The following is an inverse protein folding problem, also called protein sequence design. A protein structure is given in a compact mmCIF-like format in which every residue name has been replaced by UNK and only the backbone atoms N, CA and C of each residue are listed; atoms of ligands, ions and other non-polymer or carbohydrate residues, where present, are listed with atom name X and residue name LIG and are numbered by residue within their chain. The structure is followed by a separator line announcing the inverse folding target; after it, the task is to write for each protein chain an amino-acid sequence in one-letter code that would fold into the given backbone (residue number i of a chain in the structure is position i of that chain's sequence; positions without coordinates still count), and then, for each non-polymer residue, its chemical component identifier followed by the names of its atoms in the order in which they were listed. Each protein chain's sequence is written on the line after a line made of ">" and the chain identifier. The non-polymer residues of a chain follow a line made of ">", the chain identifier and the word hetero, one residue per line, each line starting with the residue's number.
data_IF_183138267266
#
_entry.id   IF_183138267266
#
_cell.length_a   1.000
_cell.length_b   1.000
_cell.length_c   1.000
_cell.angle_alpha   90.00
_cell.angle_beta   90.00
_cell.angle_gamma   90.00
#
_symmetry.space_group_name_H-M   'P 1'
#
loop_
_entity.id
_entity.type
_entity.pdbx_description
1 polymer ?
#
# COMPACT_ATOMS: atom_id res chain seq x y z
N UNK A 1 -18.64 -2.99 17.67
CA UNK A 1 -18.21 -4.34 16.95
C UNK A 1 -19.10 -4.47 16.08
N UNK A 2 -19.22 -3.97 14.74
CA UNK A 2 -20.23 -3.89 13.29
C UNK A 2 -19.55 -5.46 12.83
N UNK A 3 -20.23 -5.99 11.88
CA UNK A 3 -20.18 -7.02 11.19
C UNK A 3 -19.95 -6.13 10.12
N UNK A 4 -19.13 -6.56 8.86
CA UNK A 4 -18.51 -5.98 8.19
C UNK A 4 -18.86 -7.08 6.77
N UNK A 5 -20.02 -7.21 6.11
CA UNK A 5 -20.31 -8.17 4.80
C UNK A 5 -19.66 -7.70 3.50
N UNK A 6 -18.60 -8.33 3.06
CA UNK A 6 -18.15 -7.56 2.15
C UNK A 6 -16.76 -8.35 1.82
N UNK A 7 -16.15 -8.04 0.23
CA UNK A 7 -14.61 -8.24 -0.15
C UNK A 7 -13.76 -6.95 -0.08
N UNK A 8 -12.49 -7.40 0.60
CA UNK A 8 -11.40 -5.98 0.09
C UNK A 8 -10.26 -6.59 -0.88
N UNK A 9 -10.25 -5.74 -2.25
CA UNK A 9 -9.33 -5.55 -3.01
C UNK A 9 -7.88 -5.24 -2.69
N UNK A 10 -6.68 -5.84 -2.16
CA UNK A 10 -5.65 -4.79 -2.26
C UNK A 10 -4.67 -4.91 -3.48
N UNK A 11 -3.90 -4.46 -4.07
CA UNK A 11 -3.12 -4.06 -4.94
C UNK A 11 -2.05 -3.68 -4.62
N UNK A 12 -0.31 -4.08 -5.06
CA UNK A 12 0.36 -3.48 -5.35
C UNK A 12 0.84 -2.67 -6.66
N UNK A 13 0.93 -2.05 -7.15
CA UNK A 13 0.97 -1.21 -8.32
C UNK A 13 2.48 -0.16 -8.60
N UNK A 14 2.96 -0.66 -9.46
CA UNK A 14 4.29 0.26 -10.05
C UNK A 14 3.81 1.78 -10.55
N UNK A 15 4.87 2.69 -10.39
CA UNK A 15 5.01 3.97 -10.85
C UNK A 15 4.46 4.11 -11.94
N UNK A 16 4.32 3.22 -13.06
CA UNK A 16 3.65 3.50 -14.30
C UNK A 16 2.05 2.82 -14.41
N UNK A 17 1.14 2.45 -13.10
CA UNK A 17 0.35 1.90 -13.03
C UNK A 17 -0.01 0.46 -13.83
N UNK A 18 1.13 -0.55 -13.65
CA UNK A 18 1.23 -1.70 -14.25
C UNK A 18 0.66 -2.37 -12.54
N UNK A 19 0.23 -3.12 -12.44
CA UNK A 19 -0.31 -4.18 -11.26
C UNK A 19 0.61 -5.47 -11.05
N UNK A 20 1.61 -5.37 -10.24
CA UNK A 20 2.62 -6.15 -9.75
C UNK A 20 2.21 -7.31 -8.67
N UNK A 21 0.93 -7.02 -7.65
CA UNK A 21 0.50 -8.02 -7.26
C UNK A 21 -0.73 -7.55 -6.45
N UNK A 22 -1.94 -8.35 -6.17
CA UNK A 22 -3.12 -8.52 -5.87
C UNK A 22 -3.67 -9.77 -4.78
N UNK A 23 -4.87 -9.04 -4.07
CA UNK A 23 -5.12 -10.27 -2.82
C UNK A 23 -6.76 -9.47 -2.62
N UNK A 24 -7.59 -10.60 -2.83
CA UNK A 24 -8.99 -9.83 -2.20
C UNK A 24 -9.10 -11.02 -0.92
N UNK A 25 -9.59 -10.02 0.29
CA UNK A 25 -9.71 -10.76 1.61
C UNK A 25 -10.88 -10.40 1.96
N UNK A 26 -11.42 -11.32 2.91
CA UNK A 26 -12.75 -10.87 3.45
C UNK A 26 -12.59 -9.34 4.24
N UNK A 27 -13.91 -8.84 4.44
CA UNK A 27 -13.92 -7.50 4.76
C UNK A 27 -13.89 -7.03 5.74
N UNK A 28 -14.07 -8.04 6.72
CA UNK A 28 -13.26 -7.51 8.14
C UNK A 28 -11.74 -7.42 8.40
N UNK A 29 -10.72 -8.28 7.32
CA UNK A 29 -9.65 -8.18 7.55
C UNK A 29 -8.66 -7.37 7.88
N UNK A 30 -7.59 -6.65 8.87
CA UNK A 30 -7.03 -4.94 8.74
C UNK A 30 -5.96 -5.21 6.93
N UNK A 31 -5.77 -4.23 6.52
CA UNK A 31 -5.41 -3.84 5.61
C UNK A 31 -4.18 -3.87 5.36
N UNK A 32 -3.18 -3.81 6.17
CA UNK A 32 -1.93 -4.19 6.73
C UNK A 32 -1.14 -5.83 6.48
N UNK A 33 -2.37 -7.05 7.08
CA UNK A 33 -2.32 -7.72 7.06
C UNK A 33 -1.22 -8.81 5.58
N UNK A 34 -2.54 -8.64 4.57
CA UNK A 34 -2.22 -8.79 3.28
C UNK A 34 -0.57 -8.51 2.45
N UNK A 35 -0.46 -6.79 3.31
CA UNK A 35 1.05 -6.72 2.65
C UNK A 35 2.36 -7.53 2.50
N UNK A 36 2.43 -8.32 3.60
CA UNK A 36 3.77 -9.35 3.62
C UNK A 36 3.72 -10.17 2.53
N UNK A 37 2.53 -10.59 2.32
CA UNK A 37 2.49 -11.78 1.40
C UNK A 37 2.03 -10.94 -0.08
N UNK A 38 1.58 -9.94 -0.12
CA UNK A 38 1.93 -9.25 -1.30
C UNK A 38 3.02 -8.97 -2.07
N UNK A 39 3.96 -8.77 -0.90
CA UNK A 39 5.53 -8.03 -0.98
C UNK A 39 6.23 -8.83 -0.94
N UNK A 40 6.34 -10.30 -1.29
CA UNK A 40 7.14 -11.39 -1.09
C UNK A 40 8.68 -11.65 -2.11
N UNK A 41 7.47 -11.46 -3.26
CA UNK A 41 8.62 -11.27 -4.61
C UNK A 41 9.14 -10.06 -5.23
N UNK A 42 8.61 -8.78 -4.30
CA UNK A 42 9.18 -7.46 -4.80
C UNK A 42 10.49 -7.10 -3.74
N UNK A 43 10.99 -5.87 -4.46
CA UNK A 43 12.06 -5.42 -4.10
C UNK A 43 11.65 -3.63 -3.66
N UNK A 44 12.94 -3.05 -3.08
CA UNK A 44 13.03 -1.69 -3.75
C UNK A 44 12.03 -0.76 -2.47
N UNK A 45 11.43 0.63 -2.96
CA UNK A 45 10.76 1.12 -2.82
C UNK A 45 9.21 1.28 -2.28
N UNK A 46 8.43 0.65 -1.50
CA UNK A 46 6.94 0.31 -1.18
C UNK A 46 6.10 1.58 -0.52
N UNK A 47 5.34 2.48 -1.22
CA UNK A 47 5.23 3.69 -0.81
C UNK A 47 3.37 3.45 -0.62
N UNK A 48 2.76 3.61 0.98
CA UNK A 48 1.88 3.14 1.59
C UNK A 48 1.15 4.68 2.30
N UNK A 49 -0.12 4.52 2.32
CA UNK A 49 -1.04 5.64 2.54
C UNK A 49 -0.46 5.63 4.53
N UNK A 50 -1.08 6.46 5.19
CA UNK A 50 -0.51 7.04 6.21
C UNK A 50 -1.43 5.72 7.45
N UNK A 51 -2.52 5.21 6.86
CA UNK A 51 -3.21 4.05 7.41
C UNK A 51 -2.83 3.07 7.51
N UNK A 52 -1.39 2.17 6.70
CA UNK A 52 -0.43 1.52 6.86
C UNK A 52 0.38 1.83 7.89
N UNK A 53 0.97 2.67 8.27
CA UNK A 53 1.78 2.91 9.16
C UNK A 53 2.11 1.72 10.18
N UNK A 54 2.64 1.05 10.72
CA UNK A 54 3.11 -0.05 11.39
C UNK A 54 4.92 -0.18 11.58
N UNK A 55 5.30 -0.38 12.83
CA UNK A 55 6.56 -0.58 12.58
C UNK A 55 7.03 -2.06 12.42
N UNK A 56 6.16 -3.28 13.05
CA UNK A 56 6.60 -4.20 13.10
C UNK A 56 6.04 -3.95 11.78
N UNK A 57 5.27 -3.73 10.39
CA UNK A 57 5.37 -4.11 9.43
C UNK A 57 6.57 -3.67 8.50
N UNK A 58 6.89 -2.59 8.59
CA UNK A 58 8.15 -1.54 8.11
C UNK A 58 9.34 -2.69 8.32
N UNK A 59 9.62 -3.20 9.56
CA UNK A 59 10.50 -3.65 10.11
C UNK A 59 10.84 -5.17 9.47
N UNK A 60 9.96 -5.64 9.33
CA UNK A 60 9.31 -7.19 8.73
C UNK A 60 10.10 -7.11 6.96
N UNK A 61 9.40 -6.40 6.32
CA UNK A 61 9.33 -5.68 4.94
C UNK A 61 11.19 -5.21 4.76
N UNK A 62 11.65 -4.79 6.15
CA UNK A 62 13.21 -3.98 5.34
C UNK A 62 13.88 -5.25 5.76
N UNK A 63 13.62 -6.64 6.09
CA UNK A 63 14.12 -7.59 5.89
C UNK A 63 13.92 -8.50 4.42
N UNK A 64 13.13 -8.04 3.86
CA UNK A 64 12.45 -8.86 2.51
C UNK A 64 13.64 -7.63 1.41
N UNK A 65 14.38 -6.74 1.93
CA UNK A 65 14.93 -5.63 0.57
C UNK A 65 14.11 -4.64 0.67
N UNK A 66 12.66 -4.49 0.90
CA UNK A 66 11.56 -3.80 1.09
C UNK A 66 12.01 -2.22 2.00
N UNK A 67 11.88 -0.98 1.51
CA UNK A 67 12.08 0.15 1.75
C UNK A 67 10.46 0.82 2.17
N UNK A 68 10.27 0.29 2.93
CA UNK A 68 8.57 0.45 3.60
C UNK A 68 8.28 2.36 3.81
N UNK A 69 7.69 2.52 2.75
CA UNK A 69 7.67 4.54 2.99
C UNK A 69 6.10 5.03 2.97
N UNK A 70 5.68 5.33 4.32
CA UNK A 70 4.47 6.60 4.54
C UNK A 70 4.61 7.58 5.12
N UNK A 71 3.31 8.34 4.58
CA UNK A 71 2.90 9.61 5.31
C UNK A 71 2.93 9.15 6.88
N UNK A 72 3.85 9.96 7.27
CA UNK A 72 3.68 10.10 9.05
C UNK A 72 2.86 10.98 9.41
N UNK A 73 2.54 10.64 10.88
CA UNK A 73 1.48 11.41 12.06
C UNK A 73 2.26 12.66 12.20
N UNK A 74 1.55 13.80 12.30
CA UNK A 74 1.80 14.82 12.59
C UNK A 74 3.22 14.70 14.62
N UNK A 75 2.76 14.17 14.83
CA UNK A 75 3.53 14.20 16.37
C UNK A 75 4.96 13.29 16.31
N UNK A 76 5.50 12.60 14.95
CA UNK A 76 6.58 11.46 14.65
C UNK A 76 7.60 12.63 13.88
N UNK A 77 9.08 12.40 14.58
CA UNK A 77 10.05 12.76 14.28
C UNK A 77 9.77 13.00 12.52
N UNK A 78 10.23 13.73 11.93
CA UNK A 78 10.30 13.78 10.65
C UNK A 78 11.79 13.23 9.91
N UNK A 79 11.53 12.46 9.12
CA UNK A 79 12.18 11.55 8.07
C UNK A 79 12.78 12.28 7.03
N UNK A 80 14.21 12.55 6.98
CA UNK A 80 14.32 12.94 5.67
C UNK A 80 14.45 12.26 4.25
N UNK A 81 13.39 12.41 3.81
CA UNK A 81 12.25 11.81 2.83
C UNK A 81 12.82 12.66 1.54
N UNK A 82 13.67 10.87 0.50
CA UNK A 82 13.92 12.06 -0.70
C UNK A 82 13.54 12.72 -1.81
N UNK A 83 13.43 13.64 -2.31
CA UNK A 83 12.37 14.32 -3.68
C UNK A 83 11.95 13.49 -4.17
N UNK A 84 12.68 11.78 -4.54
CA UNK A 84 11.28 11.19 -5.23
C UNK A 84 10.36 10.34 -4.18
N UNK A 85 10.49 10.54 -3.30
CA UNK A 85 9.93 10.19 -2.14
C UNK A 85 8.35 10.55 -1.96
N UNK A 86 8.73 11.76 -1.72
CA UNK A 86 7.54 12.81 -1.71
C UNK A 86 7.06 13.09 -2.84
N UNK A 87 7.60 12.73 -3.95
CA UNK A 87 6.85 13.28 -5.27
C UNK A 87 5.67 11.43 -5.25
N UNK A 88 6.15 10.17 -4.94
CA UNK A 88 5.35 9.11 -5.12
C UNK A 88 4.37 8.87 -3.76
N UNK A 89 4.38 9.60 -2.51
CA UNK A 89 3.34 9.65 -1.92
C UNK A 89 1.97 10.69 -2.05
N UNK A 90 2.64 11.36 -3.13
CA UNK A 90 1.47 12.50 -3.65
C UNK A 90 0.65 11.86 -4.83
N UNK A 91 1.33 10.95 -5.60
CA UNK A 91 0.41 9.90 -6.81
C UNK A 91 -0.35 8.93 -6.67
N UNK A 92 -1.11 9.13 -5.50
CA UNK A 92 -2.78 8.48 -5.25
C UNK A 92 -3.18 8.13 -6.14
N UNK A 93 -3.40 9.50 -7.18
CA UNK A 93 -4.14 9.49 -8.56
C UNK A 93 -3.94 8.15 -9.67
N UNK A 94 -2.61 7.61 -9.35
CA UNK A 94 -2.73 6.29 -10.32
C UNK A 94 -3.42 5.62 -9.87
N UNK A 95 -3.16 4.88 -8.33
CA UNK A 95 -4.65 4.21 -7.56
C UNK A 95 -5.83 4.43 -7.85
N UNK A 96 -6.45 5.66 -7.83
CA UNK A 96 -7.33 5.87 -7.86
C UNK A 96 -8.20 5.78 -9.32
N UNK A 97 -6.81 6.07 -10.12
CA UNK A 97 -7.25 5.52 -11.65
C UNK A 97 -7.43 4.41 -12.19
N UNK A 98 -6.81 3.41 -11.49
CA UNK A 98 -6.76 2.24 -11.55
C UNK A 98 -8.23 1.72 -11.23
N UNK A 99 -8.15 1.75 -9.94
CA UNK A 99 -9.41 1.64 -9.39
C UNK A 99 -10.71 1.74 -10.19
N UNK A 100 -10.46 3.15 -10.57
CA UNK A 100 -11.88 3.74 -11.72
C UNK A 100 -12.17 2.39 -13.01
N UNK A 101 -11.10 1.95 -13.20
CA UNK A 101 -10.85 1.45 -14.32
C UNK A 101 -11.64 -0.08 -13.97
N UNK A 102 -11.40 -0.51 -12.70
CA UNK A 102 -11.78 -1.76 -12.60
C UNK A 102 -12.67 -1.47 -12.51
N UNK A 103 -13.68 -1.07 -11.88
CA UNK A 103 -15.29 -1.03 -11.51
C UNK A 103 -15.84 -0.73 -12.34
N UNK A 104 -15.05 0.07 -13.91
CA UNK A 104 -16.42 0.50 -15.04
C UNK A 104 -15.64 -0.41 -16.06
N UNK A 105 -14.48 -1.37 -16.00
CA UNK A 105 -14.53 -2.58 -17.24
C UNK A 105 -14.87 -3.47 -16.87
N UNK A 106 -16.11 -3.33 -16.07
CA UNK A 106 -17.01 -4.90 -15.62
C UNK A 106 -18.21 -4.05 -16.50
N UNK A 107 -18.63 -3.96 -16.93
CA UNK A 107 -19.83 -3.36 -17.80
C UNK A 107 -20.20 -3.78 -19.61
#
# INVERSE_FOLDING_TARGET
>A
MGWFYGFKLHLIINHLGEILALKVTPGNVDDREPVRELSKDLTGSLYSDKGYLSQELADDLAKTDITFITKKRRNMKALALAEWDKVMLKKRFIIETINGQLKNGSQ
#
